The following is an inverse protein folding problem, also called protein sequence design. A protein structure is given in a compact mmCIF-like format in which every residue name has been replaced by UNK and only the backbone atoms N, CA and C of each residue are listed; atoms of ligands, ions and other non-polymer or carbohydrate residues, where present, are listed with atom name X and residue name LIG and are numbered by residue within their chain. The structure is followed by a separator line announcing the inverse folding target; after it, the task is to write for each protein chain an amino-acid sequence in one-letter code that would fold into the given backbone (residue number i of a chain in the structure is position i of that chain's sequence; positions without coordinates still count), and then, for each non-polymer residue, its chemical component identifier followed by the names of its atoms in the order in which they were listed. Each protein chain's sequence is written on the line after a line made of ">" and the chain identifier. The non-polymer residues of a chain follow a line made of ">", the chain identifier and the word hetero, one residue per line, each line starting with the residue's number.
data_IF_927133312047
#
_entry.id   IF_927133312047
#
_cell.length_a   1.000
_cell.length_b   1.000
_cell.length_c   1.000
_cell.angle_alpha   90.00
_cell.angle_beta   90.00
_cell.angle_gamma   90.00
#
_symmetry.space_group_name_H-M   'P 1'
#
loop_
_entity.id
_entity.type
_entity.pdbx_description
1 polymer ?
#
# COMPACT_ATOMS: atom_id res chain seq x y z
N UNK A 1 41.39 47.10 18.84
CA UNK A 1 40.53 45.54 20.03
C UNK A 1 39.53 45.93 20.79
N UNK A 2 37.78 45.60 20.88
CA UNK A 2 37.13 45.61 21.33
C UNK A 2 36.98 43.43 21.73
N UNK A 3 37.08 43.20 23.22
CA UNK A 3 37.05 42.45 23.59
C UNK A 3 35.61 41.37 22.55
N UNK A 4 35.73 40.19 22.17
CA UNK A 4 35.11 39.15 21.51
C UNK A 4 34.64 38.60 22.74
N UNK A 5 32.59 39.04 23.31
CA UNK A 5 32.26 37.28 23.60
C UNK A 5 32.01 36.51 22.96
N UNK A 6 31.71 35.42 23.63
CA UNK A 6 31.16 34.23 23.17
C UNK A 6 29.77 33.97 22.78
N UNK A 7 29.17 34.21 21.40
CA UNK A 7 27.92 34.25 21.17
C UNK A 7 27.49 31.96 21.37
N UNK A 8 26.78 31.39 21.92
CA UNK A 8 26.70 30.54 21.68
C UNK A 8 25.56 30.75 20.82
N UNK A 9 26.04 29.48 19.54
CA UNK A 9 24.80 29.34 18.51
C UNK A 9 23.74 27.91 19.37
N UNK A 10 22.81 28.56 19.20
CA UNK A 10 21.33 27.88 19.20
C UNK A 10 21.92 26.15 19.53
N UNK A 11 21.35 25.17 20.60
CA UNK A 11 20.85 24.02 20.56
C UNK A 11 20.63 23.26 19.25
N UNK A 12 20.53 22.82 18.21
CA UNK A 12 20.18 21.72 17.38
C UNK A 12 18.73 21.18 17.46
N UNK A 13 17.59 21.55 17.02
CA UNK A 13 16.49 21.39 17.26
C UNK A 13 16.21 19.47 17.60
N UNK A 14 16.05 19.44 18.78
CA UNK A 14 15.17 18.49 19.16
C UNK A 14 13.57 17.96 18.70
N UNK A 15 13.67 16.92 17.73
CA UNK A 15 12.41 16.84 17.10
C UNK A 15 11.33 16.84 17.89
N UNK A 16 10.48 17.75 18.00
CA UNK A 16 9.68 17.40 19.15
C UNK A 16 8.39 16.36 19.15
N UNK A 17 8.52 15.38 19.71
CA UNK A 17 7.36 14.15 20.01
C UNK A 17 5.87 15.05 20.04
N UNK A 18 6.14 16.40 20.38
CA UNK A 18 4.37 16.85 20.84
C UNK A 18 3.78 17.46 19.33
N UNK A 19 4.46 17.24 17.91
CA UNK A 19 3.87 17.48 16.90
C UNK A 19 2.97 16.41 16.40
N UNK A 20 2.62 15.23 17.44
CA UNK A 20 2.25 14.09 16.39
C UNK A 20 0.45 14.02 17.27
N UNK A 21 -0.60 14.45 16.44
CA UNK A 21 -2.05 13.90 16.91
C UNK A 21 -1.76 12.69 17.93
N UNK A 22 -2.97 12.99 18.95
CA UNK A 22 -3.76 11.70 19.57
C UNK A 22 -4.22 10.79 18.74
N UNK A 23 -5.10 11.06 17.55
CA UNK A 23 -5.72 10.31 16.86
C UNK A 23 -4.41 9.70 15.96
N UNK A 24 -3.38 10.35 14.94
CA UNK A 24 -2.42 10.08 14.80
C UNK A 24 -1.87 8.55 15.57
N UNK A 25 -1.21 8.69 16.82
CA UNK A 25 -0.98 8.17 17.29
C UNK A 25 -1.62 6.36 17.95
N UNK A 26 -3.42 7.17 17.67
CA UNK A 26 -3.84 5.80 18.00
C UNK A 26 -3.64 4.96 16.99
N UNK A 27 -3.76 5.59 15.41
CA UNK A 27 -3.87 5.03 14.11
C UNK A 27 -2.63 4.09 13.74
N UNK A 28 -1.47 4.57 14.63
CA UNK A 28 -0.16 4.42 14.39
C UNK A 28 0.07 2.55 15.23
N UNK A 29 -0.43 2.80 16.81
CA UNK A 29 -0.77 1.68 17.39
C UNK A 29 -1.40 0.34 16.50
N UNK A 30 -2.55 0.91 15.46
CA UNK A 30 -3.68 -0.26 15.40
C UNK A 30 -2.66 -0.68 13.74
N UNK A 31 -2.24 0.10 13.06
CA UNK A 31 -1.34 -0.12 11.94
C UNK A 31 -0.31 -1.38 12.22
N UNK A 32 0.42 -1.33 13.21
CA UNK A 32 1.27 -2.02 14.26
C UNK A 32 0.51 -3.35 14.68
N UNK A 33 -0.50 -3.32 15.48
CA UNK A 33 -1.25 -4.22 15.76
C UNK A 33 -1.39 -4.91 14.81
N UNK A 34 -2.15 -4.69 13.44
CA UNK A 34 -2.51 -5.55 12.15
C UNK A 34 -1.15 -5.93 11.77
N UNK A 35 0.27 -5.72 11.72
CA UNK A 35 1.25 -5.73 10.98
C UNK A 35 1.76 -7.04 11.66
N UNK A 36 1.50 -7.29 12.86
CA UNK A 36 2.44 -8.33 14.11
C UNK A 36 1.36 -8.90 14.59
N UNK A 37 -0.17 -9.04 14.71
CA UNK A 37 -1.11 -9.96 14.78
C UNK A 37 -1.29 -9.18 16.72
N UNK A 38 -0.07 -9.83 17.13
CA UNK A 38 -0.40 -9.66 18.71
C UNK A 38 0.38 -9.06 19.49
N UNK A 39 1.03 -8.28 20.01
CA UNK A 39 2.11 -7.64 20.95
C UNK A 39 1.78 -7.07 22.20
N UNK A 40 2.64 -7.35 23.36
CA UNK A 40 2.58 -6.27 24.50
C UNK A 40 3.39 -5.12 24.44
N UNK A 41 2.72 -4.07 25.30
CA UNK A 41 2.68 -2.63 25.65
C UNK A 41 4.33 -2.00 24.81
N UNK A 42 5.49 -2.76 25.76
CA UNK A 42 6.59 -1.75 25.34
C UNK A 42 6.98 -2.19 23.56
N UNK A 43 7.07 -2.93 22.81
CA UNK A 43 6.88 -3.39 21.73
C UNK A 43 6.33 -2.55 20.95
N UNK A 44 4.81 -2.28 21.24
CA UNK A 44 3.65 -1.01 20.66
C UNK A 44 3.90 0.08 20.45
N UNK A 45 4.50 0.55 21.71
CA UNK A 45 5.31 1.65 22.13
C UNK A 45 6.63 2.23 21.12
N UNK A 46 7.77 1.18 21.45
CA UNK A 46 8.58 1.70 20.10
C UNK A 46 8.52 1.53 19.01
N UNK A 47 7.47 0.11 18.55
CA UNK A 47 7.69 0.48 17.01
C UNK A 47 6.40 1.42 16.39
N UNK A 48 5.68 1.98 17.42
CA UNK A 48 4.79 3.03 16.92
C UNK A 48 5.82 4.42 17.33
N UNK A 49 6.67 4.83 17.96
CA UNK A 49 7.13 5.59 18.40
C UNK A 49 6.65 6.62 19.47
N UNK A 50 6.14 6.29 20.34
CA UNK A 50 5.57 6.56 21.20
C UNK A 50 5.84 6.35 22.41
N UNK A 51 5.86 7.51 23.50
CA UNK A 51 5.76 7.54 24.93
C UNK A 51 4.96 6.16 25.45
N UNK A 52 5.69 5.21 26.65
CA UNK A 52 5.15 4.14 26.91
C UNK A 52 3.86 4.88 27.59
N UNK A 53 3.91 5.45 28.77
CA UNK A 53 2.79 6.41 29.30
C UNK A 53 1.56 6.95 28.03
N UNK A 54 1.31 7.08 27.09
CA UNK A 54 0.79 7.31 25.64
C UNK A 54 0.28 6.50 25.37
N UNK A 55 1.10 5.44 25.30
CA UNK A 55 1.00 4.51 24.38
C UNK A 55 -0.34 3.38 25.11
N UNK A 56 0.59 3.59 26.49
CA UNK A 56 -1.30 2.73 28.03
C UNK A 56 -2.14 3.30 27.72
N UNK A 57 -1.96 4.90 27.74
CA UNK A 57 -3.53 5.52 27.78
C UNK A 57 -4.12 5.48 26.25
N UNK A 58 -3.34 5.69 25.01
CA UNK A 58 -3.98 5.27 24.05
C UNK A 58 -5.03 3.91 23.76
N UNK A 59 -4.07 2.72 24.10
CA UNK A 59 -4.28 1.33 23.93
C UNK A 59 -5.74 0.91 25.08
N UNK A 60 -5.60 1.45 26.45
CA UNK A 60 -6.99 1.71 27.52
C UNK A 60 -8.13 2.25 26.58
N UNK A 61 -8.07 3.01 26.07
CA UNK A 61 -9.12 3.65 25.25
C UNK A 61 -9.85 3.32 24.42
N UNK A 62 -8.34 2.57 23.31
CA UNK A 62 -8.73 1.64 22.20
C UNK A 62 -9.51 0.35 22.85
N UNK A 63 -9.05 -0.18 23.72
CA UNK A 63 -9.64 -1.64 24.59
C UNK A 63 -11.23 -1.20 24.90
N UNK A 64 -11.32 0.16 25.65
CA UNK A 64 -12.62 0.77 26.26
C UNK A 64 -13.40 0.26 25.06
N UNK A 65 -13.00 0.94 23.95
CA UNK A 65 -14.20 1.63 22.43
C UNK A 65 -13.76 -0.16 21.90
N UNK A 66 -13.02 -0.79 21.87
CA UNK A 66 -13.23 -2.18 21.48
C UNK A 66 -12.83 -2.55 20.35
N UNK A 67 -11.86 -1.34 19.88
CA UNK A 67 -11.01 -0.94 18.51
C UNK A 67 -10.04 -2.76 18.85
N UNK A 68 -9.41 -2.32 20.11
CA UNK A 68 -8.37 -3.18 20.40
C UNK A 68 -8.99 -4.14 21.51
N UNK A 69 -8.24 -5.58 21.55
CA UNK A 69 -8.07 -6.10 23.13
C UNK A 69 -7.41 -7.01 23.49
N UNK A 70 -7.03 -6.29 25.07
CA UNK A 70 -6.34 -6.82 25.63
C UNK A 70 -6.35 -8.28 26.32
N UNK A 71 -5.69 -9.56 25.99
CA UNK A 71 -5.38 -10.62 26.71
C UNK A 71 -4.13 -11.19 27.05
N UNK A 72 -3.74 -11.39 28.41
CA UNK A 72 -2.79 -12.23 28.86
C UNK A 72 -1.74 -11.23 28.92
N UNK A 73 -2.17 -9.60 29.09
CA UNK A 73 -0.84 -8.75 29.05
C UNK A 73 -0.48 -8.42 27.44
N UNK A 74 -0.95 -8.91 26.40
CA UNK A 74 -1.12 -8.30 24.88
C UNK A 74 -2.14 -8.01 24.28
N UNK A 75 -2.06 -7.47 23.44
CA UNK A 75 -2.90 -6.24 22.56
C UNK A 75 -3.33 -7.30 21.24
N UNK A 76 -4.22 -6.80 21.16
CA UNK A 76 -4.70 -7.20 19.40
C UNK A 76 -5.92 -6.75 18.75
N UNK A 77 -5.79 -6.86 17.52
CA UNK A 77 -6.94 -5.99 16.79
C UNK A 77 -8.39 -6.62 17.11
N UNK A 78 -9.51 -5.61 17.77
CA UNK A 78 -10.99 -6.31 18.33
C UNK A 78 -11.81 -6.01 17.25
N UNK A 79 -13.19 -6.73 17.50
CA UNK A 79 -13.91 -6.87 16.56
C UNK A 79 -14.74 -5.66 15.42
N UNK A 80 -14.80 -4.50 16.64
CA UNK A 80 -15.41 -3.23 16.44
C UNK A 80 -14.75 -3.13 15.26
N UNK A 81 -12.96 -2.62 14.96
CA UNK A 81 -12.82 -2.33 13.73
C UNK A 81 -13.14 -3.24 12.54
N UNK A 82 -13.65 -4.55 12.73
CA UNK A 82 -14.10 -5.02 11.56
C UNK A 82 -15.57 -4.74 10.69
N UNK A 83 -16.19 -4.51 12.49
CA UNK A 83 -17.98 -4.01 11.85
C UNK A 83 -17.27 -2.71 11.24
N UNK A 84 -16.53 -1.35 11.50
CA UNK A 84 -16.40 -0.50 11.01
C UNK A 84 -15.96 -0.77 9.79
N UNK A 85 -15.00 -1.16 9.44
CA UNK A 85 -14.19 -1.75 7.96
C UNK A 85 -15.06 -2.17 6.72
N UNK A 86 -16.29 -2.90 7.78
CA UNK A 86 -17.27 -3.48 7.14
C UNK A 86 -18.27 -2.64 5.98
N UNK A 87 -18.27 -1.50 6.73
CA UNK A 87 -18.73 -0.61 5.79
C UNK A 87 -17.92 -0.10 4.35
N UNK A 88 -16.69 -0.08 4.36
CA UNK A 88 -16.07 0.37 3.23
C UNK A 88 -16.06 -0.69 2.34
N UNK A 89 -16.62 -0.37 1.24
CA UNK A 89 -17.06 -0.77 -0.21
C UNK A 89 -16.42 0.71 -1.16
N UNK A 90 -15.11 -0.37 -0.95
CA UNK A 90 -14.35 0.51 -2.32
C UNK A 90 -14.67 0.53 -3.59
N UNK A 91 -15.07 1.26 -4.88
CA UNK A 91 -15.59 0.52 -6.36
C UNK A 91 -16.52 -0.51 -6.45
N UNK A 92 -17.32 -0.61 -5.56
CA UNK A 92 -18.55 -1.59 -5.48
C UNK A 92 -18.48 -2.34 -7.03
N UNK A 93 -19.32 -0.88 -8.33
CA UNK A 93 -19.51 -1.23 -9.15
C UNK A 93 -18.50 -1.73 -10.01
N UNK A 94 -17.59 -1.28 -9.82
CA UNK A 94 -16.01 -1.86 -10.45
C UNK A 94 -15.91 -3.70 -10.43
N UNK A 95 -16.12 -3.43 -8.85
CA UNK A 95 -15.78 -5.30 -8.79
C UNK A 95 -16.69 -5.96 -8.48
N UNK A 96 -18.41 -5.38 -9.11
CA UNK A 96 -19.18 -6.38 -9.44
C UNK A 96 -19.25 -6.10 -11.36
N UNK A 97 -18.71 -5.69 -11.76
CA UNK A 97 -18.29 -5.35 -12.96
C UNK A 97 -17.26 -6.56 -13.52
N UNK A 98 -15.92 -6.58 -12.55
CA UNK A 98 -15.28 -6.91 -13.13
C UNK A 98 -14.83 -8.41 -12.27
N UNK A 99 -15.98 -8.93 -11.71
CA UNK A 99 -16.45 -10.28 -12.07
C UNK A 99 -15.96 -11.13 -12.63
N UNK A 100 -16.69 -11.44 -13.51
CA UNK A 100 -16.70 -12.03 -14.83
C UNK A 100 -15.16 -12.15 -15.66
N UNK A 101 -14.53 -11.17 -16.08
CA UNK A 101 -13.20 -10.80 -16.55
C UNK A 101 -12.25 -11.24 -15.48
N UNK A 102 -12.51 -11.04 -14.10
CA UNK A 102 -11.14 -11.74 -13.46
C UNK A 102 -11.66 -13.25 -12.98
N UNK A 103 -12.89 -13.86 -13.33
CA UNK A 103 -13.06 -15.35 -13.15
C UNK A 103 -12.15 -16.38 -14.61
N UNK A 104 -12.63 -15.57 -16.03
CA UNK A 104 -12.39 -15.81 -17.31
C UNK A 104 -10.19 -15.84 -16.87
N UNK A 105 -9.58 -14.92 -16.78
CA UNK A 105 -8.24 -14.88 -16.31
C UNK A 105 -7.91 -15.47 -15.55
N UNK A 106 -8.08 -15.96 -13.95
CA UNK A 106 -8.17 -16.51 -13.64
C UNK A 106 -8.23 -17.98 -13.96
N UNK A 107 -8.59 -18.38 -14.67
CA UNK A 107 -9.24 -19.49 -15.45
C UNK A 107 -7.91 -20.23 -16.32
N UNK A 108 -7.35 -19.08 -17.36
CA UNK A 108 -6.55 -19.13 -18.33
C UNK A 108 -4.78 -18.98 -17.45
N UNK A 109 -4.78 -18.31 -16.15
CA UNK A 109 -3.23 -18.14 -15.40
C UNK A 109 -3.45 -18.70 -13.92
N UNK A 110 -3.92 -20.37 -13.99
CA UNK A 110 -3.59 -20.77 -12.57
C UNK A 110 -2.43 -20.49 -11.64
N UNK A 111 -2.50 -20.14 -10.63
CA UNK A 111 -1.52 -19.86 -9.76
C UNK A 111 -1.21 -18.38 -9.37
N UNK A 112 -1.73 -17.73 -10.47
CA UNK A 112 -1.57 -16.42 -10.40
C UNK A 112 -2.80 -15.77 -9.41
N UNK A 113 -1.81 -14.65 -8.45
CA UNK A 113 -2.92 -13.72 -7.73
C UNK A 113 -3.39 -12.50 -8.78
N UNK A 114 -5.02 -12.64 -8.65
CA UNK A 114 -5.04 -11.27 -9.51
C UNK A 114 -5.45 -10.28 -8.64
N UNK A 115 -5.80 -8.84 -8.76
CA UNK A 115 -6.17 -8.09 -8.08
C UNK A 115 -6.72 -6.71 -9.10
N UNK A 116 -7.72 -6.27 -8.32
CA UNK A 116 -8.24 -4.24 -8.84
C UNK A 116 -7.82 -3.63 -8.30
N UNK A 117 -6.54 -2.59 -8.68
CA UNK A 117 -6.66 -1.63 -7.85
C UNK A 117 -7.25 0.04 -8.60
N UNK A 118 -7.61 0.90 -8.07
CA UNK A 118 -7.78 1.95 -8.71
C UNK A 118 -6.97 2.92 -7.53
N UNK A 119 -6.41 4.35 -8.19
CA UNK A 119 -5.76 5.48 -7.56
C UNK A 119 -6.89 6.13 -6.88
N UNK A 120 -6.22 6.28 -5.61
CA UNK A 120 -6.76 7.16 -4.69
C UNK A 120 -5.93 7.45 -3.97
N UNK A 121 -6.02 9.51 -3.55
CA UNK A 121 -4.78 10.46 -3.39
C UNK A 121 -3.73 9.99 -3.75
N UNK A 122 -3.34 9.92 -5.17
CA UNK A 122 -1.80 9.83 -5.29
C UNK A 122 -1.54 8.07 -4.86
N UNK A 123 -2.13 7.26 -5.25
CA UNK A 123 -1.58 6.20 -5.10
C UNK A 123 -2.26 4.73 -5.07
N UNK A 124 -1.65 3.89 -6.24
CA UNK A 124 -2.81 2.58 -6.38
C UNK A 124 -3.05 1.59 -5.15
N UNK A 125 -4.22 1.52 -4.53
CA UNK A 125 -5.26 1.20 -3.73
C UNK A 125 -5.71 -0.49 -4.54
N UNK A 126 -5.53 -1.57 -3.63
CA UNK A 126 -6.32 -2.51 -3.99
C UNK A 126 -7.97 -2.77 -3.19
N UNK A 127 -8.81 -2.95 -4.58
CA UNK A 127 -9.97 -2.80 -3.90
C UNK A 127 -10.69 -4.19 -4.40
N UNK A 128 -10.39 -4.86 -4.78
CA UNK A 128 -10.86 -6.43 -4.52
C UNK A 128 -9.85 -7.51 -5.49
N UNK A 129 -10.00 -8.86 -5.64
CA UNK A 129 -9.02 -9.53 -6.21
C UNK A 129 -9.76 -10.96 -6.29
N UNK A 130 -8.88 -12.08 -6.91
CA UNK A 130 -9.10 -13.48 -6.89
C UNK A 130 -7.82 -13.65 -6.32
N UNK A 131 -8.00 -14.71 -5.30
CA UNK A 131 -6.99 -15.12 -4.29
C UNK A 131 -5.85 -16.48 -5.58
N UNK A 132 -4.94 -15.88 -5.20
CA UNK A 132 -4.15 -17.32 -5.90
C UNK A 132 -3.17 -17.93 -5.31
N UNK A 133 -1.88 -18.47 -6.10
CA UNK A 133 -0.91 -19.52 -4.79
C UNK A 133 -0.34 -18.52 -3.96
N UNK A 134 -0.17 -17.13 -4.65
CA UNK A 134 1.31 -16.58 -4.02
C UNK A 134 0.92 -15.26 -2.65
N UNK A 135 -0.52 -15.72 -2.16
CA UNK A 135 -1.48 -14.98 -1.35
C UNK A 135 -0.83 -15.29 0.26
N UNK A 136 0.29 -16.10 0.50
CA UNK A 136 1.14 -16.34 1.51
C UNK A 136 1.95 -14.88 1.55
N UNK A 137 2.61 -14.29 0.59
CA UNK A 137 3.80 -13.27 0.28
C UNK A 137 3.27 -12.00 1.14
N UNK A 138 1.75 -11.36 0.22
CA UNK A 138 1.19 -10.17 0.27
C UNK A 138 0.17 -10.61 0.80
N UNK A 139 -0.57 -10.20 1.62
CA UNK A 139 -2.20 -10.79 1.68
C UNK A 139 -2.88 -9.23 0.66
N UNK A 140 -3.20 -10.15 -0.48
CA UNK A 140 -4.28 -9.47 -1.66
C UNK A 140 -5.65 -9.22 -0.81
N UNK A 141 -5.38 -8.12 -0.16
CA UNK A 141 -6.77 -7.51 0.47
C UNK A 141 -7.41 -6.06 0.03
N UNK A 142 -8.53 -6.38 -0.06
CA UNK A 142 -8.92 -4.51 -0.26
C UNK A 142 -8.62 -3.77 0.64
N UNK A 143 -8.00 -2.43 0.38
CA UNK A 143 -7.03 -1.56 1.50
C UNK A 143 -5.88 -1.19 1.42
N UNK A 144 -5.24 -2.41 0.43
CA UNK A 144 -3.81 -2.63 0.07
C UNK A 144 -3.42 -1.48 -0.47
N UNK A 145 -2.36 -0.93 0.06
CA UNK A 145 -1.73 0.16 -0.77
C UNK A 145 -0.79 -0.17 -1.59
N UNK A 146 -0.49 0.06 -3.00
CA UNK A 146 0.47 -1.07 -3.53
C UNK A 146 1.57 0.39 -3.52
N UNK A 147 3.04 -0.96 -3.03
CA UNK A 147 3.93 0.83 -3.48
C UNK A 147 4.13 1.23 -4.73
N UNK A 148 5.11 2.79 -4.65
CA UNK A 148 4.59 3.93 -5.36
C UNK A 148 5.28 3.03 -6.83
N UNK A 149 5.04 3.19 -7.94
CA UNK A 149 5.56 3.24 -8.89
C UNK A 149 5.86 1.61 -9.42
N UNK A 150 4.36 0.91 -8.64
CA UNK A 150 3.93 -1.06 -9.44
C UNK A 150 3.83 -0.60 -10.52
N UNK A 151 3.64 -1.74 -11.35
CA UNK A 151 3.54 -1.59 -12.39
C UNK A 151 1.40 -1.26 -12.69
N UNK A 152 0.58 -1.03 -10.89
CA UNK A 152 -0.35 -0.62 -11.60
C UNK A 152 -0.31 0.82 -11.37
N UNK A 153 0.61 1.81 -10.46
CA UNK A 153 0.53 3.00 -10.93
C UNK A 153 0.85 3.53 -12.65
N UNK A 154 2.39 2.54 -13.11
CA UNK A 154 2.57 2.90 -14.28
C UNK A 154 1.43 2.67 -15.50
N UNK A 155 0.59 1.27 -14.95
CA UNK A 155 -0.83 1.56 -15.91
C UNK A 155 -1.70 2.46 -15.88
N UNK A 156 -1.86 3.37 -14.73
CA UNK A 156 -2.42 4.29 -13.99
C UNK A 156 -2.21 5.57 -14.74
N UNK A 157 -0.92 5.39 -14.81
CA UNK A 157 -0.24 6.97 -15.55
C UNK A 157 -0.50 7.49 -16.75
N UNK A 158 -0.53 6.56 -17.87
CA UNK A 158 -0.93 6.10 -18.83
C UNK A 158 -2.56 7.12 -19.12
N UNK A 159 -3.29 7.22 -18.40
CA UNK A 159 -4.20 8.11 -18.51
C UNK A 159 -4.02 9.35 -18.09
N UNK A 160 -3.39 9.53 -17.38
CA UNK A 160 -3.04 10.95 -16.64
C UNK A 160 -1.59 11.60 -17.42
N UNK A 161 -1.69 12.50 -18.22
CA UNK A 161 -0.66 12.80 -18.93
C UNK A 161 0.16 13.68 -17.94
N UNK A 162 1.37 13.82 -18.05
CA UNK A 162 2.47 14.49 -17.35
C UNK A 162 2.52 14.12 -15.65
N UNK A 163 1.68 13.18 -15.15
CA UNK A 163 1.68 12.28 -13.68
C UNK A 163 3.24 12.55 -13.49
N UNK A 164 3.40 13.40 -11.96
CA UNK A 164 5.05 12.85 -11.86
C UNK A 164 5.60 11.90 -11.58
N UNK A 165 6.73 11.34 -11.64
CA UNK A 165 7.20 10.31 -11.04
C UNK A 165 7.38 9.97 -9.81
N UNK A 166 7.40 8.69 -8.80
CA UNK A 166 7.35 8.74 -8.07
C UNK A 166 9.24 8.84 -7.64
N UNK A 167 9.56 9.20 -6.33
CA UNK A 167 10.55 9.42 -5.81
C UNK A 167 12.19 8.90 -6.58
N UNK A 168 11.69 7.32 -6.67
CA UNK A 168 12.76 6.22 -7.07
C UNK A 168 12.90 6.33 -8.91
N UNK A 169 12.02 7.12 -9.19
CA UNK A 169 12.36 7.13 -10.95
C UNK A 169 12.83 8.23 -11.23
N UNK A 170 14.03 8.26 -12.40
CA UNK A 170 13.78 9.75 -12.89
C UNK A 170 12.27 10.06 -14.26
N UNK A 171 12.42 11.55 -14.26
CA UNK A 171 11.43 11.35 -15.79
C UNK A 171 11.16 10.93 -16.46
N UNK A 172 12.81 10.75 -17.06
CA UNK A 172 12.91 10.62 -18.59
C UNK A 172 12.76 8.87 -18.31
N UNK A 173 12.82 8.16 -17.63
CA UNK A 173 12.53 6.48 -16.80
C UNK A 173 11.13 6.36 -16.91
N UNK A 174 10.36 7.23 -16.35
CA UNK A 174 9.47 7.33 -15.69
C UNK A 174 8.47 7.21 -17.03
N UNK A 175 8.60 8.34 -17.66
CA UNK A 175 8.11 8.62 -19.44
C UNK A 175 7.97 7.64 -20.35
N UNK A 176 9.20 6.87 -20.08
CA UNK A 176 9.32 5.74 -21.05
C UNK A 176 8.69 4.32 -20.58
N UNK A 177 8.34 4.19 -19.40
CA UNK A 177 7.93 2.86 -19.04
C UNK A 177 6.40 3.11 -18.89
N UNK A 178 5.83 4.19 -19.30
CA UNK A 178 4.27 4.80 -19.33
C UNK A 178 4.08 4.93 -20.41
N UNK A 179 5.02 5.69 -21.72
CA UNK A 179 4.76 5.31 -22.98
C UNK A 179 5.21 3.78 -23.34
N UNK A 180 5.50 2.75 -22.73
CA UNK A 180 5.69 1.62 -23.17
C UNK A 180 4.37 0.81 -22.90
N UNK A 181 3.94 1.24 -21.43
CA UNK A 181 2.82 0.73 -21.26
C UNK A 181 1.02 0.82 -21.68
N UNK A 182 1.64 2.60 -22.24
CA UNK A 182 0.63 2.79 -23.59
C UNK A 182 0.53 1.82 -24.53
N UNK A 183 1.30 1.92 -25.14
CA UNK A 183 1.66 1.03 -26.38
C UNK A 183 0.74 -0.34 -26.43
N UNK A 184 1.64 -1.06 -25.08
CA UNK A 184 1.80 -2.72 -24.96
C UNK A 184 -0.14 -2.70 -24.14
N UNK A 185 -0.67 -1.62 -23.61
CA UNK A 185 -1.99 -1.75 -22.94
C UNK A 185 -1.83 -2.79 -21.45
N UNK A 186 0.03 -2.73 -21.07
CA UNK A 186 0.26 -3.76 -20.05
C UNK A 186 1.58 -2.96 -19.48
N UNK A 187 1.78 -3.66 -18.17
CA UNK A 187 2.81 -2.64 -17.57
C UNK A 187 3.52 -3.82 -16.76
N UNK A 188 4.83 -4.37 -16.34
CA UNK A 188 5.55 -5.33 -15.76
C UNK A 188 6.35 -4.44 -14.65
N UNK A 189 6.57 -5.00 -13.72
CA UNK A 189 7.57 -4.51 -12.58
C UNK A 189 7.55 -5.69 -11.43
N UNK A 190 9.12 -6.23 -10.93
CA UNK A 190 9.52 -7.13 -10.73
C UNK A 190 9.80 -6.28 -9.10
N UNK A 191 8.86 -6.42 -8.28
CA UNK A 191 9.44 -5.57 -6.64
C UNK A 191 10.26 -6.32 -6.34
N UNK A 192 11.33 -4.99 -6.43
CA UNK A 192 12.56 -5.74 -5.42
C UNK A 192 11.92 -5.13 -3.84
N UNK A 193 10.87 -4.35 -3.48
CA UNK A 193 10.71 -3.68 -2.33
C UNK A 193 9.92 -4.87 -1.05
N UNK A 194 10.45 -6.14 -0.76
CA UNK A 194 9.87 -6.56 0.00
C UNK A 194 11.27 -6.81 1.25
N UNK A 195 11.31 -7.02 2.26
CA UNK A 195 12.84 -7.62 3.35
C UNK A 195 13.11 -8.82 2.67
N UNK A 196 12.93 -9.16 1.50
CA UNK A 196 13.69 -10.46 0.97
C UNK A 196 14.39 -10.32 -0.07
N UNK A 197 16.15 -10.02 -0.19
CA UNK A 197 16.74 -9.93 -1.83
C UNK A 197 16.24 -10.88 -2.44
N UNK A 198 15.32 -11.73 -2.76
CA UNK A 198 15.50 -12.48 -3.62
C UNK A 198 14.92 -12.35 -5.29
N UNK A 199 14.95 -11.75 -6.71
CA UNK A 199 13.97 -11.16 -7.47
C UNK A 199 13.29 -13.06 -8.05
N UNK A 200 11.91 -12.81 -7.45
CA UNK A 200 11.15 -14.37 -7.56
C UNK A 200 9.59 -14.34 -7.93
N UNK A 201 9.17 -12.66 -8.11
CA UNK A 201 7.82 -12.11 -8.67
C UNK A 201 8.10 -11.43 -9.55
N UNK A 202 7.08 -11.17 -10.47
CA UNK A 202 7.06 -10.28 -11.75
C UNK A 202 5.36 -9.95 -11.52
N UNK A 203 5.35 -8.82 -11.31
CA UNK A 203 3.40 -8.08 -11.19
C UNK A 203 4.02 -7.63 -12.47
N UNK A 204 2.74 -7.97 -13.29
CA UNK A 204 1.80 -8.04 -14.44
C UNK A 204 0.89 -6.87 -14.17
N UNK A 205 0.23 -5.55 -14.54
CA UNK A 205 -0.91 -4.66 -14.54
C UNK A 205 -1.15 -4.24 -15.79
N UNK A 206 -2.49 -4.37 -16.05
CA UNK A 206 -3.31 -4.51 -17.38
C UNK A 206 -4.50 -3.41 -17.14
N UNK A 207 -4.77 -2.31 -18.10
CA UNK A 207 -6.14 -1.57 -17.57
C UNK A 207 -7.70 -2.22 -18.29
N UNK A 208 -8.39 -2.44 -17.54
CA UNK A 208 -9.33 -2.74 -18.51
C UNK A 208 -10.37 -1.53 -19.25
N UNK A 209 -10.71 -2.05 -20.67
CA UNK A 209 -11.17 -1.32 -20.60
C UNK A 209 -12.77 -0.79 -20.36
N UNK A 210 -12.92 0.45 -19.83
CA UNK A 210 -14.29 1.08 -19.46
C UNK A 210 -15.01 0.84 -20.73
N UNK A 211 -16.38 0.05 -20.59
CA UNK A 211 -17.36 0.50 -21.86
C UNK A 211 -18.89 1.17 -21.13
N UNK A 212 -18.24 2.10 -21.59
CA UNK A 212 -19.90 3.28 -21.50
C UNK A 212 -20.13 4.30 -20.24
N UNK A 213 -19.97 5.12 -20.99
CA UNK A 213 -20.36 6.60 -19.82
C UNK A 213 -19.80 7.51 -19.53
N UNK A 214 -19.79 9.18 -19.26
CA UNK A 214 -19.29 10.12 -19.69
C UNK A 214 -17.92 10.23 -18.38
N UNK A 215 -17.01 10.81 -18.85
CA UNK A 215 -15.57 10.96 -18.29
C UNK A 215 -15.81 11.63 -17.13
N UNK A 216 -16.37 10.93 -16.32
CA UNK A 216 -16.05 11.78 -14.41
C UNK A 216 -14.42 11.21 -14.37
N UNK A 217 -13.75 12.14 -14.79
CA UNK A 217 -12.60 12.55 -14.12
C UNK A 217 -11.93 11.93 -12.90
N UNK A 218 -11.04 11.01 -13.42
CA UNK A 218 -9.70 10.56 -12.76
C UNK A 218 -10.10 9.30 -11.94
N UNK A 219 -10.70 8.24 -12.29
CA UNK A 219 -10.12 7.06 -11.64
C UNK A 219 -10.08 5.47 -13.01
N UNK A 220 -8.90 5.64 -12.92
CA UNK A 220 -8.46 4.17 -14.38
C UNK A 220 -8.55 3.05 -13.14
N UNK A 221 -8.68 2.45 -13.87
CA UNK A 221 -8.93 0.64 -12.65
C UNK A 221 -7.71 -0.17 -13.55
N UNK A 222 -7.14 -0.55 -12.86
CA UNK A 222 -6.35 -1.47 -12.83
C UNK A 222 -5.95 -2.58 -12.83
N UNK A 223 -6.02 -4.13 -13.56
CA UNK A 223 -5.70 -5.52 -13.68
C UNK A 223 -4.21 -5.40 -12.67
N UNK A 224 -3.99 -6.10 -11.44
CA UNK A 224 -2.70 -6.34 -11.28
C UNK A 224 -2.84 -8.10 -11.17
N UNK A 225 -1.69 -8.26 -11.53
CA UNK A 225 -1.62 -10.18 -11.76
C UNK A 225 -0.23 -10.08 -10.98
N UNK A 226 -0.67 -10.79 -9.84
CA UNK A 226 1.76 -11.48 -9.81
C UNK A 226 1.75 -12.82 -9.74
N UNK A 227 2.36 -13.60 -10.43
CA UNK A 227 3.19 -15.14 -10.72
C UNK A 227 4.16 -15.08 -10.01
N UNK A 228 4.91 -16.30 -9.32
CA UNK A 228 5.89 -16.53 -8.66
C UNK A 228 6.51 -17.37 -10.24
N UNK A 229 7.68 -16.42 -10.86
CA UNK A 229 8.94 -16.35 -11.52
C UNK A 229 9.46 -18.06 -11.12
N UNK A 230 8.86 -19.15 -12.30
CA UNK A 230 9.58 -20.47 -12.44
C UNK A 230 10.99 -20.57 -13.80
N UNK A 231 11.36 -19.23 -13.95
CA UNK A 231 12.83 -18.61 -14.35
C UNK A 231 14.16 -17.84 -13.64
N UNK A 232 15.23 -17.96 -14.05
CA UNK A 232 15.66 -16.93 -13.56
C UNK A 232 15.92 -16.19 -14.81
N UNK A 233 15.47 -14.49 -14.19
CA UNK A 233 15.24 -13.72 -15.00
C UNK A 233 16.60 -13.65 -15.87
N UNK A 234 16.24 -13.69 -16.85
CA UNK A 234 16.96 -13.38 -18.31
C UNK A 234 16.81 -12.34 -18.72
N UNK A 235 17.25 -10.80 -18.79
CA UNK A 235 16.67 -9.26 -19.06
C UNK A 235 15.98 -9.80 -20.61
N UNK A 236 15.72 -7.96 -20.50
CA UNK A 236 14.27 -8.02 -21.65
C UNK A 236 15.15 -8.27 -22.92
N UNK A 237 14.73 -9.10 -24.06
CA UNK A 237 15.11 -9.04 -25.33
C UNK A 237 15.28 -7.88 -25.90
N UNK A 238 16.39 -7.74 -26.80
CA UNK A 238 16.74 -6.23 -27.46
C UNK A 238 15.81 -5.61 -28.18
#
# INVERSE_FOLDING_TARGET
>A
MPEQQPEQPGSAGGGDLSGRGVLEGAFWLLEELRRVGEAGLTRLAADAGLPKATAHRLLDQLVALGAVQRRAGRYRIGPRLYYLGAGWEPAALLRTAAREPLRELAAVAPGASLGLSVQEAGRSTLVGGLRGELDGIRPWRAGTRLPPGCAADIVSATGTPGAPPPDRYTTGEWRRLVSTAADWGVALDYDRSGPWERPASGLRSTRLPERSSPPSSSRCSTVVGCRPSRRPCTGPPP
#
